data_IF_287667030015
#
_entry.id   IF_287667030015
#
_cell.length_a   1.000
_cell.length_b   1.000
_cell.length_c   1.000
_cell.angle_alpha   90.00
_cell.angle_beta   90.00
_cell.angle_gamma   90.00
#
_symmetry.space_group_name_H-M   'P 1'
#
loop_
_entity.id
_entity.type
_entity.pdbx_description
1 polymer ?
#
# COMPACT_ATOMS: atom_id res chain seq x y z
N UNK A 1 -27.65 -0.88 0.68
CA UNK A 1 -27.53 -1.58 1.74
C UNK A 1 -26.13 -1.66 1.46
N UNK A 2 -25.67 -1.38 3.15
CA UNK A 2 -24.55 -2.02 4.11
C UNK A 2 -24.10 -3.31 3.56
N UNK A 3 -22.63 -3.15 2.84
CA UNK A 3 -22.27 -4.70 3.08
C UNK A 3 -21.39 -5.35 4.18
N UNK A 4 -22.27 -6.60 4.75
CA UNK A 4 -21.79 -6.77 5.99
C UNK A 4 -20.35 -7.59 6.30
N UNK A 5 -19.70 -7.05 5.52
CA UNK A 5 -17.96 -7.24 5.39
C UNK A 5 -17.61 -6.50 6.27
N UNK A 6 -16.49 -7.07 6.87
CA UNK A 6 -15.79 -6.15 8.34
C UNK A 6 -15.09 -5.38 7.84
N UNK A 7 -15.03 -3.61 8.06
CA UNK A 7 -14.25 -2.76 7.71
C UNK A 7 -12.53 -2.56 8.85
N UNK A 8 -11.78 -3.23 7.36
CA UNK A 8 -10.44 -3.51 8.07
C UNK A 8 -9.54 -2.59 8.36
N UNK A 9 -9.65 -1.19 7.44
CA UNK A 9 -9.08 -0.08 7.33
C UNK A 9 -10.00 1.13 7.24
N UNK A 10 -10.26 2.01 8.23
CA UNK A 10 -10.70 3.42 7.96
C UNK A 10 -9.88 4.53 8.59
N UNK A 11 -9.57 5.25 7.63
CA UNK A 11 -9.52 6.93 7.62
C UNK A 11 -10.28 7.69 7.49
N UNK A 12 -10.38 8.59 8.50
CA UNK A 12 -11.40 9.27 8.25
C UNK A 12 -10.80 10.99 8.37
N UNK A 13 -10.95 11.70 7.71
CA UNK A 13 -10.51 13.67 7.46
C UNK A 13 -9.37 13.18 8.31
N UNK A 14 -8.25 12.93 7.33
CA UNK A 14 -6.58 13.17 7.32
C UNK A 14 -6.38 14.09 6.34
N UNK A 15 -5.43 15.09 7.68
CA UNK A 15 -4.53 16.11 7.58
C UNK A 15 -2.83 15.86 7.68
N UNK A 16 -2.28 16.63 6.75
CA UNK A 16 -1.28 16.51 6.69
C UNK A 16 -0.17 17.60 5.60
N UNK A 17 0.71 18.06 6.96
CA UNK A 17 1.34 19.86 6.17
C UNK A 17 2.69 19.29 6.32
N UNK A 18 3.52 19.59 5.54
CA UNK A 18 4.52 20.23 5.44
C UNK A 18 4.94 21.36 5.24
N UNK A 19 5.61 21.68 6.54
CA UNK A 19 5.68 23.66 6.46
C UNK A 19 4.23 24.27 6.02
N UNK A 20 4.51 24.88 5.40
CA UNK A 20 3.46 25.84 5.10
C UNK A 20 2.80 25.22 3.81
N UNK A 21 2.72 24.38 3.41
CA UNK A 21 1.90 23.30 2.16
C UNK A 21 1.30 22.05 3.11
N UNK A 22 -0.39 22.49 2.85
CA UNK A 22 -0.75 21.46 3.11
C UNK A 22 -1.11 20.17 1.81
N UNK A 23 -0.72 19.17 2.19
CA UNK A 23 -1.04 17.89 0.98
C UNK A 23 -1.88 17.02 1.44
N UNK A 24 -2.46 17.00 2.94
CA UNK A 24 -3.87 15.99 2.69
C UNK A 24 -4.48 17.23 3.18
N UNK A 25 -5.82 17.35 2.43
CA UNK A 25 -6.86 18.29 3.39
C UNK A 25 -8.38 17.59 3.51
N UNK A 26 -8.16 16.78 4.84
CA UNK A 26 -9.20 16.17 5.14
C UNK A 26 -9.51 14.98 4.03
N UNK A 27 -8.78 13.87 3.58
CA UNK A 27 -8.86 12.51 3.04
C UNK A 27 -9.62 11.22 3.89
N UNK A 28 -10.28 10.90 3.37
CA UNK A 28 -11.35 9.77 4.27
C UNK A 28 -11.17 8.57 3.00
N UNK A 29 -11.18 7.27 3.20
CA UNK A 29 -11.46 6.42 3.08
C UNK A 29 -11.65 5.15 3.84
N UNK A 30 -12.55 3.96 3.50
CA UNK A 30 -13.00 2.78 4.71
C UNK A 30 -12.73 1.69 2.92
N UNK A 31 -11.91 0.52 3.83
CA UNK A 31 -11.97 -0.71 3.15
C UNK A 31 -12.35 -1.96 3.79
N UNK A 32 -13.41 -2.41 3.75
CA UNK A 32 -13.68 -3.96 3.73
C UNK A 32 -12.62 -5.11 3.51
N UNK A 33 -12.93 -6.25 4.47
CA UNK A 33 -12.11 -6.87 3.90
C UNK A 33 -12.43 -7.74 2.63
N UNK A 34 -11.33 -8.07 1.83
CA UNK A 34 -11.01 -8.73 0.26
C UNK A 34 -11.49 -7.57 -0.58
N UNK A 35 -11.51 -5.90 -0.33
CA UNK A 35 -11.50 -4.94 -1.24
C UNK A 35 -10.28 -4.51 -1.56
N UNK A 36 -10.29 -4.25 -2.57
CA UNK A 36 -8.78 -3.22 -3.49
C UNK A 36 -9.26 -2.16 -3.32
N UNK A 37 -9.07 -1.09 -3.16
CA UNK A 37 -8.81 0.42 -3.37
C UNK A 37 -7.58 0.93 -4.49
N UNK A 38 -8.01 1.32 -5.61
CA UNK A 38 -7.31 1.93 -6.26
C UNK A 38 -7.23 3.50 -5.38
N UNK A 39 -6.14 4.74 -5.99
CA UNK A 39 -6.05 5.73 -5.90
C UNK A 39 -5.09 6.42 -6.78
N UNK A 40 -5.65 7.22 -7.54
CA UNK A 40 -5.20 7.56 -8.53
C UNK A 40 -4.84 9.41 -8.64
N UNK A 41 -4.01 9.81 -9.29
CA UNK A 41 -3.64 11.21 -9.65
C UNK A 41 -2.90 11.79 -10.13
N UNK A 42 -2.30 13.32 -10.27
CA UNK A 42 -1.36 13.51 -10.75
C UNK A 42 0.64 13.58 -9.30
N UNK A 43 1.41 13.67 -10.26
CA UNK A 43 2.22 13.68 -9.21
C UNK A 43 2.41 14.37 -8.17
N UNK A 44 2.43 14.66 -6.78
CA UNK A 44 2.44 15.91 -5.64
C UNK A 44 1.03 15.49 -5.43
N UNK A 45 -0.13 15.13 -6.02
CA UNK A 45 -1.55 14.84 -5.19
C UNK A 45 -1.66 14.43 -3.91
N UNK A 46 -0.58 14.07 -3.24
CA UNK A 46 -0.29 13.53 -1.69
C UNK A 46 -0.72 11.96 -1.48
N UNK A 47 -0.69 11.41 -2.90
CA UNK A 47 -0.50 9.56 -2.98
C UNK A 47 -0.04 8.98 -2.08
N UNK A 48 1.39 8.97 -2.45
CA UNK A 48 2.20 8.30 -1.34
C UNK A 48 2.65 8.88 0.06
N UNK A 49 1.92 10.37 0.29
CA UNK A 49 1.67 10.94 1.72
C UNK A 49 0.66 9.85 2.51
N UNK A 50 -0.64 9.77 1.60
CA UNK A 50 -1.47 9.53 2.51
C UNK A 50 -1.40 7.90 3.01
N UNK A 51 -0.76 7.16 1.96
CA UNK A 51 0.08 5.65 2.23
C UNK A 51 0.80 5.83 3.97
N UNK A 52 2.10 6.59 3.23
CA UNK A 52 2.62 6.96 4.61
C UNK A 52 2.22 7.42 5.66
N UNK A 53 1.13 8.44 5.80
CA UNK A 53 0.10 8.43 7.06
C UNK A 53 -1.08 7.29 7.80
N UNK A 54 -1.22 6.73 6.64
CA UNK A 54 -2.11 5.14 7.00
C UNK A 54 -1.26 4.37 7.67
N UNK A 55 0.10 4.36 7.42
CA UNK A 55 0.97 3.14 7.98
C UNK A 55 2.03 4.34 9.23
N UNK A 56 1.40 5.59 9.45
CA UNK A 56 2.43 6.12 10.31
C UNK A 56 4.18 6.19 10.32
N UNK A 57 4.26 6.15 8.97
CA UNK A 57 5.67 6.48 8.67
C UNK A 57 5.78 7.89 8.33
N UNK A 58 4.64 8.80 8.26
CA UNK A 58 4.25 9.94 8.63
C UNK A 58 3.43 10.41 9.43
N UNK A 59 3.66 11.22 10.07
CA UNK A 59 2.84 11.66 11.45
C UNK A 59 1.64 12.48 10.90
N UNK A 60 0.25 12.16 10.56
CA UNK A 60 -0.77 13.35 10.29
C UNK A 60 -0.81 14.40 11.11
N UNK A 61 -1.08 15.45 10.90
CA UNK A 61 -1.83 16.82 11.72
C UNK A 61 -3.05 16.51 12.38
N UNK A 62 -4.03 15.82 11.57
CA UNK A 62 -5.34 15.80 12.51
C UNK A 62 -5.87 14.83 11.55
N UNK A 63 -7.09 14.09 12.01
CA UNK A 63 -7.70 12.91 11.27
C UNK A 63 -7.30 11.06 12.46
N UNK A 64 -8.15 10.14 12.03
CA UNK A 64 -8.55 9.47 12.60
C UNK A 64 -8.46 8.22 11.74
N UNK A 65 -7.28 7.46 12.29
CA UNK A 65 -6.75 5.73 11.57
C UNK A 65 -7.66 4.79 12.39
N UNK A 66 -8.25 3.67 11.74
CA UNK A 66 -8.48 2.84 12.56
C UNK A 66 -8.16 1.63 11.70
N UNK A 67 -7.68 0.17 12.43
CA UNK A 67 -7.41 -0.95 11.88
C UNK A 67 -8.01 -2.27 12.37
N UNK A 68 -8.51 -2.94 11.64
CA UNK A 68 -9.43 -3.93 12.06
C UNK A 68 -10.07 -3.69 13.28
N UNK A 69 -11.32 -2.71 13.38
CA UNK A 69 -12.28 -2.10 14.93
C UNK A 69 -11.43 -0.92 15.47
N UNK A 70 -9.97 -1.32 15.49
CA UNK A 70 -9.47 -0.51 16.52
C UNK A 70 -8.60 0.55 16.19
N UNK A 71 -9.12 1.91 16.77
CA UNK A 71 -8.38 3.37 16.48
C UNK A 71 -7.30 3.20 17.08
N UNK A 72 -6.18 3.93 16.01
CA UNK A 72 -4.78 3.80 16.73
C UNK A 72 -4.75 5.19 17.51
N UNK A 73 -3.93 5.15 18.77
CA UNK A 73 -4.32 5.87 19.90
C UNK A 73 -3.13 7.17 19.54
N UNK A 74 -3.69 8.31 18.86
CA UNK A 74 -3.43 9.40 18.38
C UNK A 74 -3.05 10.55 19.63
N UNK A 75 -2.47 11.25 19.89
CA UNK A 75 -2.48 12.77 20.80
C UNK A 75 -1.62 13.53 19.87
N UNK A 76 -2.01 15.04 19.76
CA UNK A 76 -0.79 16.07 19.27
C UNK A 76 -0.01 15.90 20.30
N UNK A 77 1.39 15.88 19.62
CA UNK A 77 2.74 16.34 20.26
C UNK A 77 3.12 17.71 20.62
N UNK A 78 4.48 17.85 21.06
CA UNK A 78 4.57 19.17 21.04
C UNK A 78 5.06 19.99 19.63
N UNK A 79 5.24 19.07 18.68
CA UNK A 79 5.09 19.98 17.55
C UNK A 79 3.83 20.28 16.99
N UNK A 80 2.57 19.93 17.05
CA UNK A 80 1.23 19.74 16.65
C UNK A 80 1.12 18.69 16.17
N UNK A 81 1.72 17.84 15.33
CA UNK A 81 1.69 16.41 14.90
C UNK A 81 1.11 15.57 15.60
N UNK A 82 -0.06 14.39 14.93
CA UNK A 82 -0.37 13.52 15.64
C UNK A 82 0.69 12.53 16.03
N UNK A 83 1.02 12.22 17.44
CA UNK A 83 1.96 10.73 17.47
C UNK A 83 0.92 9.32 18.75
N UNK A 84 1.69 8.50 17.90
CA UNK A 84 1.18 7.45 18.84
C UNK A 84 1.82 7.41 20.69
N UNK A 85 0.16 7.58 21.01
CA UNK A 85 0.97 7.64 23.02
C UNK A 85 1.08 5.86 23.73
N UNK A 86 0.51 4.79 22.24
CA UNK A 86 1.27 3.72 22.73
C UNK A 86 2.06 2.99 21.87
N UNK A 87 3.26 3.00 21.84
CA UNK A 87 4.37 2.02 21.17
C UNK A 87 3.84 0.80 20.81
N UNK A 88 3.41 -0.34 21.72
CA UNK A 88 3.27 -1.59 21.90
C UNK A 88 1.93 -1.69 21.17
N UNK A 89 0.83 -0.96 20.97
CA UNK A 89 -0.22 -0.61 20.55
C UNK A 89 0.38 -0.37 18.58
N UNK A 90 0.78 0.33 18.69
CA UNK A 90 1.74 0.96 16.97
C UNK A 90 2.12 -0.43 16.69
N UNK A 91 3.09 -1.26 17.49
CA UNK A 91 3.61 -2.09 16.98
C UNK A 91 2.73 -3.23 16.43
N UNK A 92 2.06 -3.65 16.56
CA UNK A 92 0.97 -4.68 16.76
C UNK A 92 -0.11 -4.15 16.00
N UNK A 93 -0.16 -3.06 15.82
CA UNK A 93 -1.26 -2.77 14.53
C UNK A 93 -0.07 -2.66 12.96
N UNK A 94 1.39 -1.86 12.83
CA UNK A 94 1.91 -1.76 12.26
C UNK A 94 1.92 -3.49 11.60
N UNK A 95 2.58 -4.83 12.61
CA UNK A 95 2.32 -6.08 12.16
C UNK A 95 1.24 -6.42 11.07
N UNK A 96 0.08 -6.07 11.54
CA UNK A 96 -1.11 -5.72 10.69
C UNK A 96 -1.36 -5.41 9.11
N UNK A 97 -0.48 -4.74 9.10
CA UNK A 97 -0.50 -3.72 8.00
C UNK A 97 1.09 -3.64 7.06
N UNK A 98 1.09 -4.07 6.08
CA UNK A 98 2.64 -4.42 5.17
C UNK A 98 2.46 -3.48 4.04
N UNK A 99 3.82 -2.68 3.97
CA UNK A 99 3.48 -1.52 2.85
C UNK A 99 4.65 -2.46 1.87
N UNK A 100 4.36 -1.81 0.61
CA UNK A 100 5.29 -2.33 -0.91
C UNK A 100 5.65 -1.05 -1.44
N UNK A 101 6.66 -0.52 -1.54
CA UNK A 101 7.29 0.46 -1.64
C UNK A 101 7.60 0.69 -3.51
N UNK A 102 7.36 1.39 -4.03
CA UNK A 102 8.20 2.17 -5.42
C UNK A 102 9.11 1.54 -5.78
N UNK A 103 10.59 1.84 -4.31
CA UNK A 103 11.83 1.38 -4.41
C UNK A 103 12.09 0.20 -4.40
N UNK A 104 11.59 -0.76 -3.98
CA UNK A 104 11.57 -2.33 -3.55
C UNK A 104 11.83 -2.00 -2.02
N UNK A 105 12.85 -1.20 -1.34
CA UNK A 105 13.56 -1.21 0.04
C UNK A 105 13.51 -2.07 0.13
N UNK A 106 15.00 -2.96 -0.63
CA UNK A 106 15.49 -4.39 0.16
C UNK A 106 16.34 -4.12 0.79
N UNK A 107 16.81 -4.64 2.02
CA UNK A 107 18.11 -4.80 2.85
C UNK A 107 18.78 -5.49 1.78
N UNK A 108 20.22 -4.45 1.49
CA UNK A 108 21.27 -4.81 0.20
C UNK A 108 22.57 -5.57 1.05
N UNK A 109 22.52 -5.87 2.43
CA UNK A 109 22.94 -6.90 2.72
C UNK A 109 22.84 -8.15 2.98
N UNK A 110 21.63 -8.52 2.63
CA UNK A 110 20.43 -9.28 2.81
C UNK A 110 20.43 -10.10 1.59
N UNK A 111 20.32 -11.22 1.21
CA UNK A 111 19.87 -12.34 0.42
C UNK A 111 18.24 -12.35 0.28
N UNK A 112 17.62 -12.45 -0.38
CA UNK A 112 16.32 -12.51 -1.11
C UNK A 112 15.22 -13.51 0.24
N UNK A 113 15.77 -14.28 0.61
CA UNK A 113 15.21 -15.48 1.91
C UNK A 113 15.35 -14.70 2.92
N UNK A 114 16.29 -14.22 3.31
CA UNK A 114 16.72 -13.34 4.57
C UNK A 114 15.96 -12.07 4.35
N UNK A 115 15.87 -11.00 3.13
CA UNK A 115 14.92 -10.12 3.28
C UNK A 115 13.45 -10.97 3.49
N UNK A 116 13.15 -11.92 3.34
CA UNK A 116 11.88 -12.19 3.46
C UNK A 116 11.43 -12.61 4.96
N UNK A 117 12.48 -13.67 5.65
CA UNK A 117 12.38 -14.05 7.17
C UNK A 117 12.98 -13.34 8.00
N UNK A 118 12.99 -12.32 8.01
CA UNK A 118 13.78 -10.70 8.55
C UNK A 118 12.40 -10.43 10.07
N UNK A 119 11.60 -9.83 9.55
CA UNK A 119 10.54 -9.81 10.16
C UNK A 119 9.63 -10.66 10.61
N UNK A 120 9.46 -11.74 10.19
CA UNK A 120 8.57 -12.61 10.59
C UNK A 120 9.07 -13.04 12.36
N UNK A 121 11.00 -13.68 12.26
CA UNK A 121 11.53 -14.08 13.30
C UNK A 121 11.94 -13.04 13.91
N UNK A 122 11.97 -11.75 13.90
CA UNK A 122 12.34 -11.00 14.86
C UNK A 122 11.18 -9.90 15.21
N UNK A 123 10.25 -9.69 14.42
CA UNK A 123 8.85 -9.43 14.93
C UNK A 123 7.73 -9.79 15.39
N UNK A 124 7.29 -10.91 14.82
CA UNK A 124 6.43 -12.10 15.25
C UNK A 124 7.17 -13.60 16.29
N UNK A 125 8.34 -13.81 16.50
CA UNK A 125 9.00 -14.59 16.92
C UNK A 125 8.96 -15.61 16.29
N UNK A 126 8.60 -16.42 15.19
CA UNK A 126 8.02 -17.35 14.10
C UNK A 126 9.55 -18.21 14.30
N UNK A 127 9.47 -19.03 14.45
CA UNK A 127 10.94 -20.36 15.03
C UNK A 127 11.89 -20.28 13.12
N UNK A 128 13.05 -19.70 13.06
CA UNK A 128 14.06 -19.79 11.89
C UNK A 128 13.19 -20.80 10.98
N UNK A 129 13.45 -22.03 11.39
CA UNK A 129 13.15 -23.00 10.02
C UNK A 129 11.96 -22.98 9.62
N UNK A 130 10.97 -22.75 10.29
CA UNK A 130 9.42 -22.51 10.09
C UNK A 130 9.20 -20.76 9.15
N UNK A 131 10.39 -20.06 9.84
CA UNK A 131 9.86 -18.89 8.81
C UNK A 131 10.70 -18.77 7.38
N UNK A 132 11.49 -20.08 6.94
CA UNK A 132 12.45 -20.22 5.67
C UNK A 132 11.26 -20.93 4.79
N UNK A 133 10.87 -22.13 4.99
CA UNK A 133 10.09 -22.69 4.89
C UNK A 133 8.74 -22.02 4.43
N UNK A 134 7.99 -21.07 4.91
CA UNK A 134 6.92 -20.19 4.71
C UNK A 134 7.48 -19.44 3.59
N UNK A 135 8.56 -18.86 3.86
CA UNK A 135 9.55 -17.70 3.15
C UNK A 135 9.89 -18.39 1.56
N UNK A 136 10.27 -19.63 1.55
CA UNK A 136 10.31 -20.50 0.33
C UNK A 136 9.00 -20.40 -0.54
N UNK A 137 8.00 -21.17 0.37
CA UNK A 137 7.05 -21.21 -0.74
C UNK A 137 6.32 -19.87 -0.96
N UNK A 138 6.20 -18.77 -0.15
CA UNK A 138 6.12 -16.85 -0.75
C UNK A 138 6.82 -16.84 -2.19
N UNK A 139 7.90 -16.96 -2.00
CA UNK A 139 8.86 -16.76 -3.32
C UNK A 139 8.59 -17.40 -4.46
N UNK A 140 8.66 -19.01 -4.41
CA UNK A 140 7.64 -19.47 -5.23
C UNK A 140 6.32 -19.20 -5.58
N UNK A 141 5.70 -19.07 -5.43
CA UNK A 141 4.97 -18.13 -5.41
C UNK A 141 4.46 -16.78 -6.07
N UNK A 142 5.43 -16.25 -5.90
CA UNK A 142 5.74 -15.12 -6.65
C UNK A 142 6.48 -14.68 -7.79
N UNK A 143 6.98 -16.55 -8.17
CA UNK A 143 8.07 -16.71 -9.27
C UNK A 143 9.05 -16.92 -9.23
N UNK A 144 9.93 -16.01 -8.01
CA UNK A 144 11.39 -15.86 -7.71
C UNK A 144 12.65 -16.58 -7.05
N UNK A 145 11.70 -17.64 -6.50
CA UNK A 145 12.13 -19.16 -5.04
C UNK A 145 13.91 -19.23 -5.86
N UNK A 146 14.35 -19.68 -7.45
CA UNK A 146 15.30 -19.59 -8.13
C UNK A 146 16.80 -19.27 -7.51
N UNK A 147 15.86 -17.55 -7.30
CA UNK A 147 16.72 -16.49 -6.55
C UNK A 147 17.08 -16.34 -5.27
N UNK A 148 16.62 -17.45 -4.36
CA UNK A 148 16.57 -16.65 -2.75
C UNK A 148 17.82 -16.50 -2.15
N UNK A 149 19.05 -17.15 -2.85
CA UNK A 149 20.30 -17.17 -2.25
C UNK A 149 21.30 -15.55 -3.02
N UNK A 150 20.85 -15.00 -3.93
CA UNK A 150 20.55 -13.91 -4.66
C UNK A 150 20.92 -12.73 -3.65
N UNK A 151 21.22 -11.85 -3.91
CA UNK A 151 21.58 -10.55 -2.94
C UNK A 151 20.75 -9.27 -4.08
N UNK A 152 20.22 -8.13 -3.54
CA UNK A 152 19.10 -7.17 -3.89
C UNK A 152 20.07 -6.64 -5.72
N UNK A 153 21.22 -6.13 -5.33
CA UNK A 153 21.89 -5.73 -6.28
C UNK A 153 22.08 -6.66 -7.72
N UNK A 154 21.85 -8.60 -7.77
CA UNK A 154 21.96 -9.28 -8.88
C UNK A 154 20.45 -9.98 -9.46
N UNK A 155 19.35 -9.15 -8.64
CA UNK A 155 17.92 -9.29 -8.91
C UNK A 155 17.93 -7.92 -9.80
N UNK A 156 16.81 -8.08 -11.17
CA UNK A 156 16.01 -7.56 -11.90
C UNK A 156 14.99 -6.46 -11.18
N UNK A 157 14.41 -5.68 -11.32
CA UNK A 157 13.71 -4.73 -10.57
C UNK A 157 12.66 -5.19 -10.14
N UNK A 158 11.70 -5.96 -11.64
CA UNK A 158 10.98 -7.14 -11.25
C UNK A 158 10.65 -8.19 -10.64
N UNK A 159 12.10 -8.80 -9.91
CA UNK A 159 12.50 -9.33 -9.51
C UNK A 159 12.43 -9.06 -7.98
N UNK A 160 12.84 -7.87 -7.67
CA UNK A 160 13.09 -6.95 -6.50
C UNK A 160 11.95 -6.98 -5.63
N UNK A 161 10.89 -6.47 -6.83
CA UNK A 161 9.72 -6.16 -6.34
C UNK A 161 8.81 -7.23 -5.94
N UNK A 162 9.20 -8.39 -6.54
CA UNK A 162 8.20 -9.25 -6.12
C UNK A 162 8.76 -10.21 -4.87
N UNK A 163 9.74 -9.95 -4.68
CA UNK A 163 10.39 -10.36 -3.42
C UNK A 163 10.31 -9.06 -2.34
N UNK A 164 10.10 -8.04 -2.30
CA UNK A 164 9.23 -7.19 -1.84
C UNK A 164 7.70 -7.43 -1.59
N UNK A 165 7.05 -8.07 -2.52
CA UNK A 165 5.81 -8.25 -1.95
C UNK A 165 5.55 -9.84 -1.20
N UNK A 166 6.62 -10.60 -1.53
CA UNK A 166 6.89 -11.90 -1.14
C UNK A 166 7.08 -11.42 0.42
N UNK A 167 7.94 -10.54 0.70
CA UNK A 167 8.41 -10.01 2.28
C UNK A 167 7.19 -9.43 2.97
N UNK A 168 6.41 -8.46 2.14
CA UNK A 168 5.24 -8.31 3.06
C UNK A 168 3.68 -8.89 3.19
N UNK A 169 4.21 -10.03 2.36
CA UNK A 169 2.86 -11.53 2.60
C UNK A 169 2.98 -12.02 3.94
N UNK A 170 4.69 -12.29 4.11
CA UNK A 170 5.34 -13.56 5.16
C UNK A 170 4.82 -12.50 6.57
N UNK A 171 4.36 -11.35 6.63
CA UNK A 171 3.89 -10.88 8.17
C UNK A 171 2.73 -11.32 8.29
N UNK A 172 1.38 -12.21 7.46
CA UNK A 172 0.19 -12.50 7.13
C UNK A 172 -0.45 -11.03 7.55
N UNK A 173 -0.38 -9.87 6.48
CA UNK A 173 -1.19 -8.66 6.98
C UNK A 173 -2.61 -8.95 6.43
N UNK A 174 -3.46 -7.83 7.31
CA UNK A 174 -4.84 -8.02 7.09
C UNK A 174 -5.03 -6.66 6.24
N UNK A 175 -4.25 -6.21 5.64
CA UNK A 175 -4.27 -4.62 4.89
C UNK A 175 -2.62 -4.37 4.21
N UNK A 176 -2.95 -4.54 2.76
CA UNK A 176 -1.55 -4.21 2.26
C UNK A 176 -1.52 -2.84 1.28
N UNK A 177 -0.98 -2.05 1.81
CA UNK A 177 -0.22 -0.64 0.92
C UNK A 177 0.59 -0.62 -0.20
N UNK A 178 0.16 -0.93 -1.38
CA UNK A 178 1.23 -0.30 -2.58
C UNK A 178 1.52 1.22 -3.04
N UNK A 179 2.70 1.47 -2.78
CA UNK A 179 2.77 2.73 -2.98
C UNK A 179 3.79 2.95 -4.08
N UNK A 180 2.90 3.25 -5.58
CA UNK A 180 3.29 2.84 -6.99
C UNK A 180 4.28 1.93 -7.31
N UNK A 181 3.76 0.44 -7.32
CA UNK A 181 4.61 -0.58 -7.05
C UNK A 181 4.98 -1.07 -8.64
N UNK A 182 4.55 -0.29 -9.31
CA UNK A 182 5.49 -0.47 -11.37
C UNK A 182 5.93 0.65 -11.92
N UNK A 183 5.76 1.71 -11.31
CA UNK A 183 6.73 3.17 -11.65
C UNK A 183 8.05 2.80 -11.54
N UNK A 184 8.71 2.02 -10.99
CA UNK A 184 9.97 1.93 -11.32
C UNK A 184 10.85 0.63 -12.11
N UNK A 185 9.71 0.31 -13.01
CA UNK A 185 10.16 -0.66 -13.55
C UNK A 185 10.04 -0.53 -14.86
N UNK A 186 11.17 -1.30 -16.01
CA UNK A 186 10.83 -1.28 -17.45
C UNK A 186 9.69 -2.04 -17.75
N UNK A 187 8.89 -1.29 -18.85
CA UNK A 187 7.89 -1.73 -19.24
C UNK A 187 7.94 -3.36 -19.58
N UNK A 188 8.57 -3.82 -19.50
CA UNK A 188 8.22 -5.13 -19.55
C UNK A 188 7.99 -6.32 -18.58
N UNK A 189 9.05 -5.62 -17.43
CA UNK A 189 8.89 -5.99 -15.92
C UNK A 189 7.70 -5.89 -15.30
N UNK A 190 6.61 -4.94 -15.91
CA UNK A 190 5.17 -4.61 -15.32
C UNK A 190 4.68 -5.52 -15.32
N UNK A 191 4.27 -6.48 -16.55
CA UNK A 191 3.29 -7.78 -16.35
C UNK A 191 3.41 -8.58 -15.56
N UNK A 192 4.19 -8.91 -14.95
CA UNK A 192 4.70 -9.95 -13.66
C UNK A 192 4.67 -9.23 -12.47
N UNK A 193 4.70 -8.09 -12.53
CA UNK A 193 4.30 -7.60 -10.92
C UNK A 193 2.55 -7.21 -10.63
N UNK A 194 2.10 -6.88 -12.08
CA UNK A 194 0.93 -6.72 -11.71
C UNK A 194 -0.34 -8.04 -11.62
N UNK A 195 0.38 -9.24 -12.68
CA UNK A 195 0.23 -10.65 -12.14
C UNK A 195 -0.26 -10.73 -10.98
N UNK A 196 1.16 -11.13 -10.19
CA UNK A 196 0.73 -11.07 -9.36
C UNK A 196 -0.04 -10.15 -7.92
N UNK A 197 -0.60 -9.27 -8.48
CA UNK A 197 -1.39 -8.01 -7.59
C UNK A 197 -2.37 -8.75 -8.06
N UNK A 198 -2.98 -8.99 -9.40
CA UNK A 198 -3.90 -9.85 -9.44
C UNK A 198 -4.48 -10.71 -8.89
N UNK A 199 -3.57 -11.82 -8.54
CA UNK A 199 -3.65 -13.36 -7.50
C UNK A 199 -3.73 -12.53 -6.31
N UNK A 200 -2.96 -11.70 -5.92
CA UNK A 200 -3.83 -11.55 -4.39
C UNK A 200 -4.96 -10.86 -4.46
N UNK A 201 -5.64 -9.80 -5.31
CA UNK A 201 -7.21 -9.49 -5.28
C UNK A 201 -7.85 -10.72 -5.67
N UNK A 202 -8.01 -11.73 -5.99
CA UNK A 202 -8.37 -13.28 -6.66
C UNK A 202 -8.50 -13.59 -5.28
N UNK A 203 -7.60 -13.62 -4.33
CA UNK A 203 -7.50 -14.24 -3.10
C UNK A 203 -8.08 -13.87 -2.16
N UNK A 204 -8.65 -12.57 -2.40
CA UNK A 204 -10.03 -11.19 -1.23
C UNK A 204 -8.79 -11.48 -0.24
N UNK A 205 -7.55 -10.86 -1.20
CA UNK A 205 -6.20 -9.64 0.02
C UNK A 205 -6.90 -8.44 0.20
N UNK A 206 -7.46 -7.70 1.21
CA UNK A 206 -7.44 -6.25 1.42
C UNK A 206 -6.26 -5.12 0.80
N UNK A 207 -6.32 -4.18 0.07
CA UNK A 207 -5.18 -3.46 -0.58
C UNK A 207 -5.94 -2.24 -0.88
N UNK A 208 -4.84 -1.58 -0.86
CA UNK A 208 -4.68 -0.30 -1.15
C UNK A 208 -3.77 0.18 -2.03
N UNK A 209 -3.75 0.50 -3.34
CA UNK A 209 -2.88 0.36 -4.31
C UNK A 209 -2.73 1.68 -4.74
N UNK A 210 -2.00 2.81 -4.40
CA UNK A 210 -1.50 3.81 -5.62
C UNK A 210 -0.90 3.43 -7.03
N UNK A 211 -1.40 3.79 -7.99
CA UNK A 211 -0.93 2.90 -9.53
C UNK A 211 -1.21 4.23 -10.51
N UNK A 212 -0.67 3.92 -11.55
CA UNK A 212 -0.34 4.67 -12.85
C UNK A 212 -0.84 3.55 -13.92
N UNK A 213 -1.63 2.81 -13.16
CA UNK A 213 -1.70 1.49 -14.13
C UNK A 213 -3.46 1.15 -14.23
N UNK A 214 -4.16 1.95 -14.70
CA UNK A 214 -5.47 2.57 -15.17
C UNK A 214 -6.49 1.07 -15.57
N UNK A 215 -5.83 0.07 -16.15
CA UNK A 215 -6.34 -1.16 -16.94
C UNK A 215 -6.04 -2.24 -15.33
N UNK A 216 -5.12 -2.30 -14.61
CA UNK A 216 -5.61 -3.07 -13.56
C UNK A 216 -6.34 -2.29 -12.19
N UNK A 217 -6.27 -0.97 -12.68
CA UNK A 217 -7.21 -0.25 -11.78
C UNK A 217 -8.82 -0.85 -12.15
N UNK A 218 -9.46 -0.64 -13.37
CA UNK A 218 -10.29 -0.86 -13.63
C UNK A 218 -11.10 -2.38 -13.43
N UNK A 219 -9.89 -3.52 -13.44
CA UNK A 219 -10.55 -5.26 -13.44
C UNK A 219 -10.71 -5.13 -12.00
N UNK A 220 -9.44 -4.95 -10.88
CA UNK A 220 -9.33 -5.27 -9.66
C UNK A 220 -10.08 -4.66 -8.74
N UNK A 221 -9.98 -3.16 -8.67
CA UNK A 221 -10.49 -2.79 -7.43
C UNK A 221 -12.13 -2.70 -7.77
N UNK A 222 -12.40 -2.33 -6.17
CA UNK A 222 -13.84 -2.12 -5.92
C UNK A 222 -14.29 -0.47 -5.67
N UNK A 223 -13.25 -0.36 -5.16
CA UNK A 223 -13.39 1.28 -5.27
C UNK A 223 -12.12 1.88 -6.15
N UNK A 224 -12.61 3.79 -7.01
CA UNK A 224 -11.40 4.15 -7.18
C UNK A 224 -11.21 5.68 -6.13
N UNK A 225 -10.18 5.98 -5.80
CA UNK A 225 -10.44 7.50 -5.41
C UNK A 225 -9.11 8.66 -6.91
N UNK A 226 -9.94 9.52 -6.86
CA UNK A 226 -8.88 9.96 -7.36
C UNK A 226 -8.87 11.46 -6.95
N UNK A 227 -7.53 11.60 -6.37
CA UNK A 227 -6.08 12.69 -5.80
C UNK A 227 -5.98 13.46 -6.59
N UNK A 228 -6.67 14.85 -6.16
CA UNK A 228 -6.04 16.22 -6.39
C UNK A 228 -5.50 17.22 -5.80
N UNK A 229 -4.36 17.37 -5.40
CA UNK A 229 -4.33 18.76 -4.70
C UNK A 229 -4.34 18.21 -3.26
N UNK A 230 -4.45 17.36 -2.82
CA UNK A 230 -4.62 16.95 -1.48
C UNK A 230 -6.26 16.53 -0.88
N UNK A 231 -7.02 17.02 -2.40
CA UNK A 231 -8.37 16.27 -1.75
C UNK A 231 -8.82 15.30 -3.35
N UNK A 232 -10.27 14.06 -2.07
CA UNK A 232 -10.74 13.00 -3.21
C UNK A 232 -11.53 14.10 -3.78
N UNK A 233 -11.38 14.22 -5.23
CA UNK A 233 -11.76 14.78 -6.32
C UNK A 233 -12.81 14.41 -6.69
N UNK A 234 -12.78 13.07 -6.99
CA UNK A 234 -13.92 11.94 -7.24
C UNK A 234 -13.65 10.47 -6.87
N UNK A 235 -14.80 9.82 -7.20
CA UNK A 235 -14.39 8.63 -6.35
C UNK A 235 -15.99 7.80 -6.84
N UNK A 236 -15.57 6.46 -6.65
CA UNK A 236 -16.79 5.45 -6.53
C UNK A 236 -16.55 4.29 -7.87
N UNK A 237 -17.17 3.41 -8.30
CA UNK A 237 -17.22 2.25 -9.12
C UNK A 237 -15.84 2.68 -10.16
N UNK A 238 -14.86 1.74 -10.71
CA UNK A 238 -13.78 2.37 -11.23
C UNK A 238 -14.09 1.74 -12.50
N UNK A 239 -14.79 1.71 -13.07
CA UNK A 239 -15.14 1.75 -14.60
C UNK A 239 -16.13 2.98 -14.92
N UNK A 240 -16.80 3.03 -14.04
CA UNK A 240 -18.00 4.34 -14.27
C UNK A 240 -16.50 5.97 -13.97
N UNK A 241 -15.87 5.82 -12.79
CA UNK A 241 -14.73 7.05 -12.87
C UNK A 241 -13.83 6.60 -13.90
N UNK A 242 -13.40 5.86 -14.40
CA UNK A 242 -12.71 5.87 -15.54
C UNK A 242 -13.59 6.25 -16.86
N UNK A 243 -14.66 5.60 -17.11
CA UNK A 243 -15.39 5.23 -18.63
C UNK A 243 -15.85 6.81 -18.22
N UNK A 244 -16.36 7.06 -17.43
CA UNK A 244 -17.20 8.46 -17.41
C UNK A 244 -17.23 9.68 -16.47
N UNK A 245 -16.06 10.03 -16.61
CA UNK A 245 -15.38 10.78 -15.16
C UNK A 245 -16.25 12.21 -15.42
N UNK A 246 -16.71 12.79 -14.19
CA UNK A 246 -17.38 13.80 -13.78
C UNK A 246 -16.18 15.00 -13.90
N UNK A 247 -15.82 14.88 -13.10
CA UNK A 247 -14.67 16.00 -12.80
C UNK A 247 -13.51 16.31 -14.26
N UNK A 248 -13.75 17.48 -14.53
CA UNK A 248 -12.97 18.47 -15.76
C UNK A 248 -11.47 17.70 -15.78
N UNK A 249 -11.13 17.93 -14.05
CA UNK A 249 -9.28 17.57 -13.79
C UNK A 249 -9.29 15.73 -13.93
N UNK A 250 -9.70 15.04 -13.93
CA UNK A 250 -10.19 13.56 -14.01
C UNK A 250 -9.81 13.73 -15.44
N UNK A 251 -11.19 14.25 -16.38
CA UNK A 251 -10.76 14.02 -17.41
C UNK A 251 -9.30 14.30 -18.68
N UNK A 252 -8.50 15.45 -17.75
CA UNK A 252 -7.66 16.02 -18.54
C UNK A 252 -6.19 15.08 -17.77
N UNK A 253 -6.67 14.91 -16.59
CA UNK A 253 -5.79 13.71 -16.42
C UNK A 253 -5.69 12.11 -17.04
N UNK A 254 -6.51 11.65 -17.42
CA UNK A 254 -6.89 10.11 -18.35
C UNK A 254 -6.77 10.38 -19.77
N UNK A 255 -6.41 11.86 -20.27
CA UNK A 255 -5.79 12.23 -21.75
C UNK A 255 -4.75 12.60 -21.75
N UNK A 256 -3.87 12.67 -20.91
CA UNK A 256 -2.11 12.84 -20.66
C UNK A 256 -2.26 14.38 -20.26
N UNK A 257 -3.14 14.95 -20.21
CA UNK A 257 -3.13 16.77 -20.35
C UNK A 257 -2.71 16.90 -18.49
N UNK A 258 -2.62 16.23 -17.35
CA UNK A 258 -2.09 16.26 -16.31
C UNK A 258 -0.86 15.77 -15.95
N UNK A 259 0.24 15.95 -16.29
CA UNK A 259 1.60 15.25 -15.66
C UNK A 259 2.29 15.59 -14.09
#
# INVERSE_FOLDING_TARGET
>A
MTDPRMVQLQVDDLHKKFGAVEVLKGVSLAASQGDVISIIGSSGSGKSTLLRCINLLEQPDAGRITLAGEAIALKPGRDGRLQATDAKQLQRLRSKLAMVFQHFNLWAHMTALENVIEAPVHVLGVPKAQAVERAEALLARVGVLHRKSLYPSQLSGGEQQRVAIARALAMEPQVMLFDEPTSALDPELVGEVLKVMRELAGEGRTMIVVTHEMAFAAEVSRHLLFLHQGVVEEEGDPREVLGHPRSERLRAFLSGGLK
#
